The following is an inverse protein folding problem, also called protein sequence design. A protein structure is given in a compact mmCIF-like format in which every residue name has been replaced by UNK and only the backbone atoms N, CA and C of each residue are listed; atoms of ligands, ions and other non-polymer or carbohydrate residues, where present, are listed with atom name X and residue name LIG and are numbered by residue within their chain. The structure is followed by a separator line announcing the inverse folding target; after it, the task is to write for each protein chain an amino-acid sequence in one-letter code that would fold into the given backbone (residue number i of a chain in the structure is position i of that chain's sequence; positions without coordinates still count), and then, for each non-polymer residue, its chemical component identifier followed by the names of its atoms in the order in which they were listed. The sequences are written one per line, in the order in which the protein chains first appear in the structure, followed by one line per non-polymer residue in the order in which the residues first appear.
data_IF_858557993610
#
_entry.id   IF_858557993610
#
_cell.length_a   1.000
_cell.length_b   1.000
_cell.length_c   1.000
_cell.angle_alpha   90.00
_cell.angle_beta   90.00
_cell.angle_gamma   90.00
#
_symmetry.space_group_name_H-M   'P 1'
#
loop_
_entity.id
_entity.type
_entity.pdbx_description
1 polymer ?
#
# COMPACT_ATOMS: atom_id res chain seq x y z
N UNK A 1 2.14 30.33 4.13
CA UNK A 1 1.40 29.18 4.62
C UNK A 1 2.78 27.75 3.92
N UNK A 2 3.56 27.90 3.82
CA UNK A 2 4.52 26.93 3.70
C UNK A 2 4.86 26.25 4.32
N UNK A 3 5.47 26.66 5.75
CA UNK A 3 6.32 26.39 6.77
C UNK A 3 5.73 24.82 7.37
N UNK A 4 4.61 24.49 7.26
CA UNK A 4 3.59 23.14 7.74
C UNK A 4 3.68 22.14 6.30
N UNK A 5 3.76 22.77 5.61
CA UNK A 5 3.77 22.05 4.00
C UNK A 5 4.91 20.68 3.84
N UNK A 6 6.12 21.41 3.90
CA UNK A 6 7.48 20.68 4.30
C UNK A 6 7.70 19.68 5.32
N UNK A 7 7.37 19.52 7.16
CA UNK A 7 7.29 18.49 7.42
C UNK A 7 6.16 17.67 7.22
N UNK A 8 5.22 17.84 6.54
CA UNK A 8 3.95 16.98 6.79
C UNK A 8 4.51 16.08 5.02
N UNK A 9 5.12 17.20 4.13
CA UNK A 9 5.45 16.04 3.15
C UNK A 9 6.43 15.06 3.37
N UNK A 10 7.88 15.42 4.24
CA UNK A 10 8.88 14.41 4.93
C UNK A 10 8.19 12.95 5.88
N UNK A 11 7.45 13.54 6.53
CA UNK A 11 6.81 12.61 7.39
C UNK A 11 5.57 11.83 6.73
N UNK A 12 5.05 12.23 5.52
CA UNK A 12 4.20 11.38 4.94
C UNK A 12 4.91 10.52 4.23
N UNK A 13 5.59 10.65 3.68
CA UNK A 13 7.12 10.19 2.32
C UNK A 13 7.73 9.10 3.21
N UNK A 14 8.03 9.35 4.52
CA UNK A 14 9.17 8.44 5.54
C UNK A 14 7.86 7.28 6.07
N UNK A 15 7.06 7.80 6.40
CA UNK A 15 5.80 6.94 6.75
C UNK A 15 5.53 5.88 5.95
N UNK A 16 4.91 6.26 4.41
CA UNK A 16 4.67 5.81 3.17
C UNK A 16 5.75 4.57 2.98
N UNK A 17 7.16 5.09 2.83
CA UNK A 17 8.04 4.19 2.88
C UNK A 17 8.25 3.66 3.81
N UNK A 18 8.27 3.69 5.34
CA UNK A 18 8.67 2.32 5.96
C UNK A 18 7.37 1.55 5.79
N UNK A 19 5.86 1.68 6.09
CA UNK A 19 4.80 0.91 5.96
C UNK A 19 4.60 -0.23 4.95
N UNK A 20 4.79 0.15 3.16
CA UNK A 20 5.22 -0.12 2.48
C UNK A 20 6.53 -1.79 2.15
N UNK A 21 7.63 -0.87 2.95
CA UNK A 21 9.09 -2.01 3.17
C UNK A 21 8.69 -2.84 3.77
N UNK A 22 7.78 -2.67 5.04
CA UNK A 22 7.22 -3.46 6.29
C UNK A 22 6.59 -4.61 5.30
N UNK A 23 5.39 -3.84 4.98
CA UNK A 23 4.27 -4.77 4.19
C UNK A 23 5.07 -5.53 3.35
N UNK A 24 5.70 -5.41 2.06
CA UNK A 24 6.29 -6.27 0.85
C UNK A 24 7.34 -6.46 1.88
N UNK A 25 8.31 -6.90 2.58
CA UNK A 25 8.82 -7.57 3.65
C UNK A 25 8.24 -8.83 4.24
N UNK A 26 6.89 -8.69 5.00
CA UNK A 26 6.34 -9.32 5.47
C UNK A 26 5.54 -10.78 4.07
N UNK A 27 5.28 -10.06 3.10
CA UNK A 27 4.65 -10.76 2.15
C UNK A 27 5.44 -11.59 1.42
N UNK A 28 6.98 -11.31 1.22
CA UNK A 28 7.88 -11.87 0.47
C UNK A 28 8.30 -13.50 1.66
N UNK A 29 8.18 -12.90 2.56
CA UNK A 29 8.96 -14.40 3.73
C UNK A 29 7.53 -15.08 3.66
N UNK A 30 6.26 -15.13 3.63
CA UNK A 30 5.47 -15.84 3.26
C UNK A 30 4.75 -15.91 1.83
N UNK A 31 4.86 -16.45 0.53
CA UNK A 31 4.29 -15.56 -0.54
C UNK A 31 3.14 -16.87 -0.93
N UNK A 32 3.10 -17.97 -0.48
CA UNK A 32 2.01 -19.23 -0.29
C UNK A 32 0.86 -18.73 0.37
N UNK A 33 1.13 -18.11 1.94
CA UNK A 33 0.48 -17.68 2.97
C UNK A 33 -0.37 -16.36 2.42
N UNK A 34 0.30 -15.71 1.75
CA UNK A 34 0.26 -14.55 0.87
C UNK A 34 -1.66 -14.92 -0.45
N UNK A 35 -0.84 -15.87 -1.17
CA UNK A 35 -1.30 -16.45 -2.14
C UNK A 35 -2.81 -16.93 -1.69
N UNK A 36 -2.49 -17.40 -0.44
CA UNK A 36 -4.03 -17.94 0.34
C UNK A 36 -5.00 -16.54 0.66
N UNK A 37 -4.54 -15.70 0.82
CA UNK A 37 -5.26 -14.73 1.09
C UNK A 37 -5.72 -14.03 -0.07
N UNK A 38 -4.93 -13.91 -0.84
CA UNK A 38 -5.44 -13.66 -1.94
C UNK A 38 -6.52 -14.41 -2.79
N UNK A 39 -6.64 -15.50 -2.57
CA UNK A 39 -7.64 -16.49 -3.11
C UNK A 39 -8.91 -16.20 -2.38
N UNK A 40 -8.57 -15.96 -1.17
CA UNK A 40 -10.23 -15.95 0.02
C UNK A 40 -11.23 -14.06 -1.21
N UNK A 41 -10.47 -13.58 -1.85
CA UNK A 41 -11.20 -12.24 -2.75
C UNK A 41 -12.01 -13.43 -3.92
N UNK A 42 -11.55 -13.98 -4.36
CA UNK A 42 -12.22 -15.08 -5.36
C UNK A 42 -12.18 -14.54 -6.73
N UNK A 43 -11.23 -13.35 -7.03
CA UNK A 43 -11.41 -12.37 -8.33
C UNK A 43 -10.32 -13.44 -9.63
N UNK A 44 -9.37 -14.03 -8.76
CA UNK A 44 -8.54 -14.74 -10.09
C UNK A 44 -8.82 -16.23 -9.77
N UNK A 45 -8.12 -17.30 -10.89
CA UNK A 45 -7.94 -18.38 -10.30
C UNK A 45 -6.68 -19.12 -10.08
N UNK A 46 -6.10 -20.04 -9.37
CA UNK A 46 -5.18 -20.29 -8.58
C UNK A 46 -3.90 -19.75 -9.27
N UNK A 47 -3.37 -19.61 -10.58
CA UNK A 47 -2.30 -19.58 -10.94
C UNK A 47 -2.52 -17.60 -11.00
N UNK A 48 -3.49 -17.20 -11.23
CA UNK A 48 -3.29 -15.75 -10.98
C UNK A 48 -3.49 -15.43 -9.72
N UNK A 49 -3.56 -16.13 -8.57
CA UNK A 49 -3.26 -15.74 -6.89
C UNK A 49 -1.88 -15.78 -7.12
N UNK A 50 -1.06 -17.05 -7.42
CA UNK A 50 0.48 -17.07 -6.89
C UNK A 50 0.69 -16.16 -7.65
N UNK A 51 0.89 -15.62 -8.92
CA UNK A 51 1.35 -14.61 -9.75
C UNK A 51 1.47 -13.28 -9.20
N UNK A 52 0.19 -13.04 -8.68
CA UNK A 52 -0.17 -11.81 -8.02
C UNK A 52 0.43 -11.72 -6.82
N UNK A 53 0.80 -12.98 -5.97
CA UNK A 53 1.23 -12.74 -4.51
C UNK A 53 2.56 -12.98 -4.51
N UNK A 54 3.39 -13.46 -5.91
CA UNK A 54 4.62 -13.45 -6.49
C UNK A 54 5.38 -11.58 -6.46
N UNK A 55 4.43 -10.97 -7.64
CA UNK A 55 4.71 -9.44 -8.09
C UNK A 55 4.54 -8.69 -7.25
N UNK A 56 3.68 -8.74 -6.11
CA UNK A 56 3.21 -7.65 -5.72
C UNK A 56 4.21 -7.13 -4.74
N UNK A 57 4.17 -7.82 -3.66
CA UNK A 57 5.43 -7.47 -2.92
C UNK A 57 6.59 -6.77 -2.95
N UNK A 58 7.48 -7.60 -4.49
CA UNK A 58 8.31 -6.87 -5.20
C UNK A 58 7.98 -5.01 -5.35
N UNK A 59 6.65 -5.08 -5.72
CA UNK A 59 6.21 -3.49 -6.26
C UNK A 59 6.36 -2.77 -5.21
N UNK A 60 5.60 -3.18 -4.34
CA UNK A 60 5.79 -3.03 -2.72
C UNK A 60 7.24 -2.29 -2.18
N UNK A 61 7.86 -3.27 -2.23
CA UNK A 61 9.19 -2.70 -1.56
C UNK A 61 10.10 -1.98 -2.36
N UNK A 62 10.00 -2.26 -4.35
CA UNK A 62 10.59 -0.95 -4.59
C UNK A 62 10.18 0.83 -4.62
N UNK A 63 8.75 0.34 -4.68
CA UNK A 63 7.94 1.55 -4.28
C UNK A 63 8.23 2.30 -3.19
N UNK A 64 8.58 1.80 -1.85
CA UNK A 64 8.70 1.96 -0.31
C UNK A 64 10.22 2.55 -0.77
N UNK A 65 10.97 1.52 -1.57
CA UNK A 65 12.29 2.18 -0.96
C UNK A 65 12.88 3.10 -2.30
N UNK A 66 11.87 3.04 -3.09
CA UNK A 66 11.89 4.78 -4.25
C UNK A 66 11.10 6.09 -3.45
N UNK A 67 10.13 5.96 -2.47
CA UNK A 67 9.78 7.09 -1.53
C UNK A 67 11.15 7.64 -0.97
N UNK A 68 12.30 6.68 -0.47
CA UNK A 68 13.28 7.10 0.28
C UNK A 68 14.12 8.71 -0.44
N UNK A 69 13.89 8.31 -1.92
CA UNK A 69 15.00 9.59 -2.73
C UNK A 69 14.08 10.21 -3.17
N UNK A 70 14.07 11.36 -2.83
CA UNK A 70 13.57 12.79 -2.75
C UNK A 70 13.09 12.30 -4.79
N UNK A 71 13.74 12.07 -5.21
CA UNK A 71 14.05 12.17 -6.94
C UNK A 71 13.27 11.54 -7.54
N UNK A 72 12.96 10.05 -6.99
CA UNK A 72 11.59 9.54 -7.08
C UNK A 72 10.42 9.39 -6.75
N UNK A 73 10.43 10.11 -5.55
CA UNK A 73 9.61 10.25 -4.37
C UNK A 73 7.87 10.41 -5.31
N UNK A 74 7.90 11.26 -6.68
CA UNK A 74 6.50 11.22 -7.31
C UNK A 74 6.38 9.78 -8.03
N UNK A 75 7.16 9.39 -9.08
CA UNK A 75 6.23 7.97 -9.49
C UNK A 75 6.23 7.44 -8.68
N UNK A 76 7.06 7.15 -7.33
CA UNK A 76 6.73 6.19 -6.17
C UNK A 76 5.65 6.74 -5.93
N UNK A 77 5.19 7.41 -5.42
CA UNK A 77 3.71 7.78 -4.65
C UNK A 77 2.79 7.83 -5.31
N UNK A 78 2.88 7.38 -6.77
CA UNK A 78 2.00 7.33 -7.88
C UNK A 78 1.40 5.81 -8.13
N UNK A 79 2.12 5.05 -7.75
CA UNK A 79 2.24 3.44 -7.83
C UNK A 79 1.79 2.98 -6.69
N UNK A 80 1.75 3.53 -5.24
CA UNK A 80 1.56 3.53 -4.07
C UNK A 80 0.06 3.90 -4.00
N UNK A 81 -0.03 4.69 -4.27
CA UNK A 81 -1.77 5.70 -4.38
C UNK A 81 -2.39 4.58 -5.59
N UNK A 82 -2.43 4.30 -6.69
CA UNK A 82 -2.48 2.77 -7.46
C UNK A 82 -2.62 1.52 -6.92
N UNK A 83 -1.84 1.10 -5.71
CA UNK A 83 -2.20 0.10 -5.28
C UNK A 83 -3.12 0.09 -4.12
N UNK A 84 -2.94 0.86 -3.54
CA UNK A 84 -3.99 1.09 -2.26
C UNK A 84 -5.53 1.45 -2.78
N UNK A 85 -5.70 1.79 -4.23
CA UNK A 85 -7.16 2.14 -4.75
C UNK A 85 -7.38 0.83 -5.51
N UNK A 86 -7.15 -0.33 -5.76
CA UNK A 86 -7.19 -1.60 -6.40
C UNK A 86 -7.41 -2.48 -4.97
N UNK A 87 -6.53 -1.75 -4.26
CA UNK A 87 -6.77 -2.98 -2.85
C UNK A 87 -7.93 -2.73 -2.15
N UNK A 88 -8.25 -1.20 -2.19
CA UNK A 88 -9.49 -0.65 -1.17
C UNK A 88 -10.68 -1.13 -1.98
N UNK A 89 -10.61 -0.96 -3.91
CA UNK A 89 -11.81 -1.46 -4.20
C UNK A 89 -12.06 -3.20 -3.97
N UNK A 90 -10.86 -3.95 -4.06
CA UNK A 90 -10.98 -5.72 -3.76
C UNK A 90 -11.73 -5.49 -3.04
N UNK A 91 -11.31 -4.98 -1.05
CA UNK A 91 -11.85 -4.97 -0.40
C UNK A 91 -13.02 -4.49 -0.39
N UNK A 92 -13.66 -3.62 -0.74
CA UNK A 92 -14.86 -2.79 -0.92
C UNK A 92 -15.85 -3.99 -1.57
N UNK A 93 -15.53 -4.65 -2.63
CA UNK A 93 -15.84 -5.99 -3.59
C UNK A 93 -16.59 -6.96 -2.78
N UNK A 94 -15.40 -7.27 -1.80
CA UNK A 94 -15.35 -8.56 -1.03
C UNK A 94 -16.40 -8.31 0.29
N UNK A 95 -16.73 -6.88 0.65
CA UNK A 95 -17.02 -6.90 1.96
C UNK A 95 -19.19 -6.73 1.27
N UNK A 96 -18.94 -6.43 -0.24
CA UNK A 96 -20.98 -5.79 -0.48
C UNK A 96 -20.55 -7.49 -0.88
N UNK A 97 -19.80 -8.87 -0.75
CA UNK A 97 -19.94 -10.11 -1.04
C UNK A 97 -20.78 -10.73 0.30
N UNK A 98 -20.27 -10.24 0.88
CA UNK A 98 -20.22 -10.91 2.65
C UNK A 98 -19.33 -11.89 2.74
N UNK A 99 -17.86 -11.45 2.27
CA UNK A 99 -16.88 -12.59 1.99
C UNK A 99 -16.46 -12.57 3.23
N UNK A 100 -16.33 -13.45 4.13
CA UNK A 100 -15.17 -13.51 5.35
C UNK A 100 -14.05 -13.14 5.49
N UNK A 101 -13.38 -11.69 4.71
CA UNK A 101 -12.02 -11.86 4.32
C UNK A 101 -11.21 -11.50 6.04
N UNK A 102 -10.37 -11.91 6.20
CA UNK A 102 -9.38 -11.59 7.32
C UNK A 102 -8.17 -10.38 6.75
N UNK A 103 -8.49 -9.13 6.68
CA UNK A 103 -7.70 -8.02 6.36
C UNK A 103 -6.23 -7.60 6.81
N UNK A 104 -5.86 -9.08 7.25
CA UNK A 104 -4.07 -9.21 8.41
C UNK A 104 -3.27 -8.51 7.76
N UNK A 105 -3.51 -7.59 7.17
CA UNK A 105 -2.38 -6.96 6.12
C UNK A 105 -0.89 -6.66 7.00
N UNK A 106 -0.86 -7.17 8.09
CA UNK A 106 0.81 -7.52 8.84
C UNK A 106 0.88 -8.55 9.54
N UNK A 107 0.01 -9.54 9.52
CA UNK A 107 0.22 -10.60 10.15
C UNK A 107 -0.61 -11.85 9.85
N UNK A 108 -0.55 -12.97 9.08
CA UNK A 108 -1.26 -14.23 8.93
C UNK A 108 -1.40 -14.68 10.80
N UNK A 109 -2.99 -14.81 11.17
CA UNK A 109 -3.54 -15.19 12.21
C UNK A 109 -3.47 -13.97 12.91
N UNK A 110 -3.13 -13.18 13.45
CA UNK A 110 -3.55 -12.07 14.22
C UNK A 110 -4.85 -11.46 13.78
N UNK A 111 -5.19 -11.21 15.25
CA UNK A 111 -7.01 -10.72 15.69
C UNK A 111 -7.28 -9.90 14.55
N UNK A 112 -8.24 -10.46 13.56
CA UNK A 112 -8.64 -9.83 12.20
C UNK A 112 -9.16 -8.41 12.83
N UNK A 113 -8.19 -7.39 11.81
CA UNK A 113 -8.45 -5.77 12.17
C UNK A 113 -9.78 -5.80 11.52
N UNK A 114 -10.94 -5.22 11.76
CA UNK A 114 -12.33 -4.94 11.73
C UNK A 114 -11.92 -4.11 10.31
N UNK A 115 -12.99 -4.82 9.36
CA UNK A 115 -12.93 -3.77 7.66
C UNK A 115 -13.00 -2.30 7.51
N UNK A 116 -13.62 -2.26 8.83
CA UNK A 116 -13.69 -0.60 8.95
C UNK A 116 -12.14 0.21 9.17
N UNK A 117 -11.65 -0.51 9.48
CA UNK A 117 -9.74 -0.09 10.20
C UNK A 117 -9.13 -0.52 9.13
N UNK A 118 -9.26 -1.42 8.37
CA UNK A 118 -8.67 -1.20 7.17
C UNK A 118 -9.02 -0.57 5.93
N UNK A 119 -10.61 -0.14 5.85
CA UNK A 119 -10.54 0.88 5.25
C UNK A 119 -9.96 2.67 5.11
N UNK A 120 -10.23 2.66 6.69
CA UNK A 120 -9.59 3.55 7.14
C UNK A 120 -8.13 3.57 7.03
N UNK A 121 -7.45 2.79 7.25
CA UNK A 121 -5.76 2.78 6.84
C UNK A 121 -5.62 3.13 5.53
N UNK A 122 -6.57 2.44 4.86
CA UNK A 122 -6.06 2.47 3.36
C UNK A 122 -6.46 4.30 2.93
N UNK A 123 -7.39 4.17 3.37
CA UNK A 123 -7.65 6.01 3.24
C UNK A 123 -6.62 6.95 3.70
N UNK A 124 -5.83 6.76 5.35
CA UNK A 124 -4.78 7.40 5.39
C UNK A 124 -3.38 7.22 4.69
N UNK A 125 -3.46 6.09 3.84
CA UNK A 125 -2.15 6.13 2.75
C UNK A 125 -2.72 6.59 1.48
N UNK A 126 -3.67 6.40 1.06
CA UNK A 126 -4.46 7.50 -0.25
C UNK A 126 -3.64 9.39 0.24
N UNK A 127 -4.01 9.52 1.29
CA UNK A 127 -3.95 10.59 1.56
C UNK A 127 -2.39 10.84 1.75
N UNK A 128 -1.75 10.20 2.13
CA UNK A 128 -0.32 10.78 2.36
C UNK A 128 0.18 10.40 1.08
N UNK A 129 -0.21 9.46 0.20
CA UNK A 129 0.41 9.41 -1.47
C UNK A 129 -0.30 11.06 -1.84
N UNK A 130 -1.32 11.53 -1.96
CA UNK A 130 -1.83 12.75 -2.66
C UNK A 130 -1.11 13.76 -2.02
N UNK A 131 -0.81 13.68 -0.84
CA UNK A 131 0.16 15.16 -0.01
C UNK A 131 1.68 15.27 -0.62
N UNK A 132 2.32 13.86 -1.09
CA UNK A 132 3.43 13.69 -1.88
C UNK A 132 3.63 13.98 -3.19
N UNK A 133 2.24 13.74 -4.15
CA UNK A 133 1.71 14.48 -5.50
C UNK A 133 1.93 15.68 -5.16
N UNK A 134 1.19 16.32 -4.53
CA UNK A 134 0.96 17.21 -4.60
C UNK A 134 2.19 18.44 -4.10
N UNK A 135 2.90 17.72 -3.23
CA UNK A 135 3.83 18.87 -3.23
C UNK A 135 4.83 19.05 -4.31
N UNK A 136 5.36 20.33 -5.16
CA UNK A 136 5.55 20.84 -5.59
C UNK A 136 6.97 21.14 -4.73
N UNK A 137 8.08 20.59 -5.31
CA UNK A 137 10.02 21.58 -4.70
C UNK A 137 9.93 23.17 -5.45
N UNK A 138 10.36 24.03 -4.81
CA UNK A 138 10.39 25.01 -5.29
C UNK A 138 11.80 24.81 -6.26
N UNK A 139 11.24 25.25 -7.99
CA UNK A 139 12.72 25.23 -9.07
C UNK A 139 13.46 25.55 -8.01
N UNK A 140 14.71 24.39 -7.69
CA UNK A 140 16.32 24.75 -7.64
C UNK A 140 17.07 25.53 -8.75
N UNK A 141 16.61 26.82 -8.62
CA UNK A 141 17.90 27.59 -9.77
C UNK A 141 18.68 27.01 -9.54
N UNK A 142 19.57 26.65 -10.62
CA UNK A 142 21.57 26.18 -10.75
C UNK A 142 21.45 27.70 -11.46
#
# INVERSE_FOLDING_TARGET
MNRLRTPLYHLARCALAAVFLYAGGVKVLDPLGFAGQIAAYQFLPLTGNILVAAMLPTIELLAGGLLLCPRTARPAALVILILNLVFLAALASAWTRGLAIDCGCFRPGAASSSIPLAILRDLLFVAGAVIVLRYRPAPRCK
#
